data_IF_349585115091
#
_entry.id   IF_349585115091
#
_cell.length_a   1.000
_cell.length_b   1.000
_cell.length_c   1.000
_cell.angle_alpha   90.00
_cell.angle_beta   90.00
_cell.angle_gamma   90.00
#
_symmetry.space_group_name_H-M   'P 1'
#
loop_
_entity.id
_entity.type
_entity.pdbx_description
1 polymer ?
#
# COMPACT_ATOMS: atom_id res chain seq x y z
N UNK A 1 11.68 -1.69 11.29
CA UNK A 1 10.22 -1.61 11.01
C UNK A 1 9.83 -0.16 11.32
N UNK A 2 9.28 0.33 10.63
CA UNK A 2 8.76 1.84 10.44
C UNK A 2 9.75 2.80 8.95
N UNK A 3 9.89 2.39 8.24
CA UNK A 3 10.28 2.34 7.09
C UNK A 3 9.26 3.28 6.57
N UNK A 4 9.30 4.33 5.83
CA UNK A 4 8.64 5.27 5.11
C UNK A 4 9.04 5.65 3.98
N UNK A 5 7.85 5.05 2.75
CA UNK A 5 8.09 5.37 1.68
C UNK A 5 7.29 6.50 0.96
N UNK A 6 7.58 7.60 0.53
CA UNK A 6 6.88 8.68 0.01
C UNK A 6 6.09 8.17 -1.28
N UNK A 7 4.90 8.47 -1.72
CA UNK A 7 4.21 8.26 -2.84
C UNK A 7 3.87 9.72 -3.80
N UNK A 8 3.69 9.16 -5.18
CA UNK A 8 3.07 10.92 -5.49
C UNK A 8 1.61 10.78 -5.59
N UNK A 9 1.12 12.17 -4.80
CA UNK A 9 -0.29 12.87 -4.69
C UNK A 9 -1.47 11.86 -5.22
N UNK A 10 -1.22 11.71 -6.75
CA UNK A 10 -1.99 11.84 -7.74
C UNK A 10 -2.57 10.31 -7.07
N UNK A 11 -1.56 9.48 -6.68
CA UNK A 11 -2.30 7.86 -6.41
C UNK A 11 -3.11 7.75 -5.06
N UNK A 12 -3.54 9.10 -4.32
CA UNK A 12 -4.50 9.04 -3.59
C UNK A 12 -4.51 8.39 -2.38
N UNK A 13 -2.80 8.20 -1.74
CA UNK A 13 -2.12 7.57 -0.55
C UNK A 13 -1.22 8.40 -0.21
N UNK A 14 -1.01 9.42 1.02
CA UNK A 14 0.49 9.77 1.65
C UNK A 14 0.52 8.68 1.88
N UNK A 15 2.08 9.47 2.54
CA UNK A 15 3.64 8.28 2.99
C UNK A 15 3.01 6.73 3.52
N UNK A 16 3.73 5.71 2.54
CA UNK A 16 3.29 4.50 2.77
C UNK A 16 3.90 4.18 4.20
N UNK A 17 4.17 3.49 5.20
CA UNK A 17 4.69 3.12 6.52
C UNK A 17 4.79 1.61 6.20
N UNK A 18 5.70 0.60 6.63
CA UNK A 18 6.11 -0.65 6.67
C UNK A 18 5.68 -1.02 8.40
N UNK A 19 4.74 -1.91 8.59
CA UNK A 19 4.46 -2.07 10.00
C UNK A 19 4.94 -3.63 10.21
N UNK A 20 4.59 -4.33 9.22
CA UNK A 20 5.24 -5.37 10.05
C UNK A 20 5.72 -6.63 8.64
N UNK A 21 6.56 -7.52 8.31
CA UNK A 21 7.46 -8.54 7.17
C UNK A 21 7.31 -9.81 8.16
N UNK A 22 6.36 -10.58 7.55
CA UNK A 22 5.96 -11.92 8.64
C UNK A 22 5.66 -13.28 7.19
N UNK A 23 6.02 -14.15 7.10
CA UNK A 23 5.76 -15.23 6.18
C UNK A 23 5.48 -14.90 4.45
N UNK A 24 7.02 -14.42 4.72
CA UNK A 24 6.46 -13.40 3.02
C UNK A 24 5.39 -12.56 2.80
N UNK A 25 4.70 -11.97 3.46
CA UNK A 25 3.74 -10.89 3.43
C UNK A 25 4.51 -9.88 4.24
N UNK A 26 3.94 -8.56 3.56
CA UNK A 26 4.59 -6.95 3.65
C UNK A 26 3.38 -6.51 4.54
N UNK A 27 3.08 -6.17 5.90
CA UNK A 27 2.19 -4.72 6.07
C UNK A 27 2.53 -3.92 6.33
N UNK A 28 1.75 -3.16 5.62
CA UNK A 28 1.84 -1.59 5.32
C UNK A 28 0.21 -0.68 5.72
N UNK A 29 0.44 0.85 6.25
CA UNK A 29 -0.32 1.37 6.37
C UNK A 29 -0.37 2.85 5.81
N UNK A 30 -1.48 3.85 5.32
CA UNK A 30 -1.02 4.89 4.53
C UNK A 30 -2.50 5.51 4.49
N UNK A 31 -2.24 7.28 4.92
CA UNK A 31 -3.45 7.86 5.39
C UNK A 31 -3.71 7.77 3.62
N UNK A 32 -5.10 8.43 3.78
CA UNK A 32 -5.78 8.63 2.39
C UNK A 32 -5.78 10.12 2.41
N UNK A 33 -5.19 10.89 0.92
CA UNK A 33 -5.33 12.41 0.66
C UNK A 33 -6.94 12.51 -0.37
N UNK A 34 -7.42 11.38 -0.85
CA UNK A 34 -8.88 11.57 -2.01
C UNK A 34 -10.35 11.32 -0.81
N UNK A 35 -11.00 11.05 -1.35
CA UNK A 35 -12.26 10.74 -0.96
C UNK A 35 -12.68 8.86 -1.33
N UNK A 36 -11.86 8.62 -1.37
CA UNK A 36 -12.37 7.23 -2.32
C UNK A 36 -11.33 6.09 -2.08
N UNK A 37 -11.18 4.89 -1.73
CA UNK A 37 -9.95 4.32 -1.59
C UNK A 37 -10.63 2.82 -2.63
N UNK A 38 -10.05 2.22 -3.65
CA UNK A 38 -10.08 0.87 -4.05
C UNK A 38 -8.70 -0.13 -3.73
N UNK A 39 -8.62 -0.86 -4.29
CA UNK A 39 -7.57 -1.90 -3.97
C UNK A 39 -7.60 -3.40 -4.71
N UNK A 40 -7.07 -3.94 -5.14
CA UNK A 40 -6.90 -5.39 -6.22
C UNK A 40 -5.73 -5.70 -5.70
N UNK A 41 -5.87 -7.43 -5.81
CA UNK A 41 -4.19 -7.71 -5.57
C UNK A 41 -3.31 -8.02 -4.18
N UNK A 42 -3.84 -7.19 -3.32
CA UNK A 42 -3.13 -7.05 -1.95
C UNK A 42 -5.04 -7.04 -1.29
N UNK A 43 -4.85 -8.32 -0.40
CA UNK A 43 -5.75 -8.58 1.02
C UNK A 43 -5.18 -7.20 2.02
N UNK A 44 -6.48 -7.04 2.43
CA UNK A 44 -6.64 -5.75 3.74
C UNK A 44 -7.64 -4.73 3.14
N UNK A 45 -7.55 -3.71 4.04
CA UNK A 45 -9.45 -2.94 3.87
C UNK A 45 -8.42 -1.68 4.51
N UNK A 46 -9.31 -0.55 3.96
CA UNK A 46 -9.15 0.83 4.53
C UNK A 46 -10.63 1.88 4.71
N UNK A 47 -10.54 2.53 5.54
CA UNK A 47 -12.06 3.24 5.32
C UNK A 47 -11.73 4.78 5.58
N UNK A 48 -12.43 5.63 4.44
CA UNK A 48 -12.34 7.04 4.44
C UNK A 48 -13.21 7.19 5.32
N UNK A 49 -12.83 8.59 6.71
CA UNK A 49 -13.88 9.25 7.63
C UNK A 49 -14.42 10.30 6.47
N UNK A 50 -16.14 10.82 7.48
CA UNK A 50 -16.51 11.56 7.03
C UNK A 50 -16.39 12.96 7.13
N UNK A 51 -15.47 13.24 7.65
CA UNK A 51 -14.12 14.51 7.65
C UNK A 51 -12.96 14.47 6.23
N UNK A 52 -12.80 14.02 5.78
CA UNK A 52 -12.27 13.76 4.75
C UNK A 52 -10.51 13.26 5.38
N UNK A 53 -9.77 12.48 4.88
CA UNK A 53 -8.95 11.54 5.39
C UNK A 53 -9.41 10.14 6.19
N UNK A 54 -8.13 9.16 6.16
CA UNK A 54 -8.96 7.89 6.35
C UNK A 54 -7.36 6.86 6.44
N UNK A 55 -7.44 6.04 6.68
CA UNK A 55 -6.24 5.09 6.73
C UNK A 55 -6.80 3.60 5.78
N UNK A 56 -5.59 3.23 5.25
CA UNK A 56 -5.51 1.87 4.68
C UNK A 56 -4.62 0.89 5.53
N UNK A 57 -4.62 -0.01 5.72
CA UNK A 57 -3.94 -1.47 5.90
C UNK A 57 -4.14 -2.20 5.05
N UNK A 58 -2.70 -2.57 4.13
CA UNK A 58 -2.82 -3.42 3.12
C UNK A 58 -1.60 -4.37 3.49
N UNK A 59 -1.84 -5.75 3.02
CA UNK A 59 -1.14 -7.08 3.44
C UNK A 59 -1.09 -7.39 1.84
N UNK A 60 0.35 -7.42 1.44
CA UNK A 60 0.74 -7.96 0.05
C UNK A 60 1.87 -9.18 0.57
N UNK A 61 1.38 -9.94 -0.37
CA UNK A 61 2.62 -11.18 -0.21
C UNK A 61 3.62 -10.95 -1.97
N UNK A 62 4.67 -11.24 -2.36
CA UNK A 62 5.43 -11.48 -3.36
C UNK A 62 4.41 -12.46 -4.10
N UNK A 63 4.19 -11.40 -5.60
CA UNK A 63 3.92 -12.21 -6.70
C UNK A 63 2.97 -10.75 -7.47
N UNK A 64 1.82 -10.68 -7.77
CA UNK A 64 0.92 -10.08 -8.56
C UNK A 64 0.91 -9.07 -8.27
N UNK A 65 1.04 -8.34 -9.17
CA UNK A 65 0.45 -6.29 -8.92
C UNK A 65 -0.22 -5.92 -8.50
N UNK A 66 -0.59 -5.67 -6.96
CA UNK A 66 -1.64 -4.79 -6.94
C UNK A 66 -1.92 -3.55 -7.41
N UNK A 67 -3.52 -2.89 -7.40
CA UNK A 67 -3.46 -1.75 -8.20
C UNK A 67 -4.44 -0.87 -6.79
N UNK A 68 -4.03 0.46 -6.72
CA UNK A 68 -4.41 1.17 -5.97
C UNK A 68 -4.90 2.32 -6.39
N UNK A 69 -6.72 2.72 -6.46
CA UNK A 69 -7.42 3.69 -6.57
C UNK A 69 -7.14 3.87 -8.24
N UNK A 70 -6.88 2.91 -9.30
CA UNK A 70 -6.92 2.81 -10.10
C UNK A 70 -5.75 3.68 -10.92
N UNK A 71 -4.76 3.87 -9.44
CA UNK A 71 -3.77 5.14 -10.33
C UNK A 71 -2.53 4.41 -9.76
N UNK A 72 -2.04 4.03 -8.96
CA UNK A 72 -0.93 3.12 -8.82
C UNK A 72 -0.92 1.56 -8.78
N UNK A 73 0.30 1.21 -9.12
CA UNK A 73 0.39 -0.15 -9.12
C UNK A 73 1.78 -0.39 -7.79
N UNK A 74 1.57 -1.43 -7.03
CA UNK A 74 2.23 -1.93 -6.17
C UNK A 74 2.66 -3.54 -6.25
N UNK A 75 3.94 -3.68 -6.40
CA UNK A 75 4.77 -5.02 -6.32
C UNK A 75 5.30 -5.48 -5.55
N UNK A 76 4.78 -6.36 -4.58
CA UNK A 76 6.31 -7.44 -3.43
C UNK A 76 7.09 -7.83 -4.36
N UNK A 77 8.37 -7.28 -5.13
CA UNK A 77 9.01 -8.19 -6.03
C UNK A 77 9.74 -9.40 -5.06
N UNK A 78 10.31 -9.17 -3.51
CA UNK A 78 10.82 -10.33 -2.78
C UNK A 78 10.81 -9.62 -1.38
N UNK A 79 10.61 -10.52 -0.58
CA UNK A 79 10.06 -10.49 0.87
C UNK A 79 11.06 -11.65 1.48
N UNK A 80 11.58 -11.28 2.52
CA UNK A 80 12.32 -12.12 3.58
C UNK A 80 11.93 -11.65 4.76
N UNK A 81 12.36 -12.61 5.94
CA UNK A 81 11.65 -12.43 7.21
C UNK A 81 12.15 -11.16 7.73
N UNK A 82 13.12 -10.39 7.66
CA UNK A 82 13.36 -8.93 7.50
C UNK A 82 13.43 -7.87 6.89
N UNK A 83 13.26 -7.83 5.44
CA UNK A 83 13.62 -6.94 4.49
C UNK A 83 12.68 -7.55 3.02
N UNK A 84 11.81 -6.63 2.65
CA UNK A 84 11.06 -6.23 1.34
C UNK A 84 11.34 -5.76 0.10
N UNK A 85 11.46 -6.01 -0.94
CA UNK A 85 11.34 -4.70 -2.50
C UNK A 85 10.48 -4.46 -2.91
N UNK A 86 10.08 -3.42 -2.92
CA UNK A 86 8.46 -3.01 -3.22
C UNK A 86 8.51 -2.03 -4.19
N UNK A 87 8.35 -2.78 -5.77
CA UNK A 87 8.10 -1.56 -6.83
C UNK A 87 6.78 -1.10 -6.92
N UNK A 88 7.21 0.19 -6.90
CA UNK A 88 5.63 1.56 -6.74
C UNK A 88 5.78 2.31 -8.53
N UNK A 89 4.83 2.12 -9.16
CA UNK A 89 4.51 2.87 -9.72
C UNK A 89 2.75 3.34 -10.12
N UNK A 90 2.62 3.91 -11.95
CA UNK A 90 1.57 4.30 -12.19
C UNK A 90 0.45 3.23 -12.64
N UNK A 91 -0.77 3.08 -12.34
CA UNK A 91 -1.60 1.83 -12.38
C UNK A 91 -1.19 1.78 -14.04
N UNK A 92 -1.67 0.22 -14.80
CA UNK A 92 -1.73 0.26 -15.98
C UNK A 92 -3.09 0.73 -16.79
#
# INVERSE_FOLDING_TARGET
>A
MGDVVTVPAPYGLGPIRVTAITGGEVEMVAPLTGSGYSVSGCSGGGGVSSQGGGGVRLICAEGPTATINDAMSLKVVKATDAAAVLRIGPAE
#
